data_IF_456418917482
#
_entry.id   IF_456418917482
#
_cell.length_a   1.000
_cell.length_b   1.000
_cell.length_c   1.000
_cell.angle_alpha   90.00
_cell.angle_beta   90.00
_cell.angle_gamma   90.00
#
_symmetry.space_group_name_H-M   'P 1'
#
loop_
_entity.id
_entity.type
_entity.pdbx_description
1 polymer ?
#
# COMPACT_ATOMS: atom_id res chain seq x y z
N UNK A 1 5.19 9.53 8.17
CA UNK A 1 3.97 9.37 7.11
C UNK A 1 2.76 10.07 7.11
N UNK A 2 2.09 10.17 5.59
CA UNK A 2 0.77 10.32 6.01
C UNK A 2 -0.16 9.43 5.35
N UNK A 3 -1.37 9.40 5.80
CA UNK A 3 -2.21 8.55 5.65
C UNK A 3 -3.25 9.64 4.64
N UNK A 4 -3.10 9.28 3.80
CA UNK A 4 -4.23 10.20 2.61
C UNK A 4 -5.54 9.84 2.29
N UNK A 5 -5.86 8.13 2.71
CA UNK A 5 -7.51 7.73 2.27
C UNK A 5 -7.29 6.36 3.10
N UNK A 6 -8.87 6.18 3.57
CA UNK A 6 -8.67 4.79 4.06
C UNK A 6 -10.26 4.53 3.34
N UNK A 7 -10.55 2.93 2.57
CA UNK A 7 -11.64 2.92 1.76
C UNK A 7 -11.91 1.35 2.77
N UNK A 8 -13.39 1.49 3.40
CA UNK A 8 -13.42 0.69 4.12
C UNK A 8 -15.04 -0.49 3.26
N UNK A 9 -14.40 -1.49 2.74
CA UNK A 9 -14.59 -2.47 1.60
C UNK A 9 -16.15 -2.83 2.37
N UNK A 10 -15.85 -3.42 3.65
CA UNK A 10 -16.77 -3.90 4.26
C UNK A 10 -18.35 -3.25 4.38
N UNK A 11 -18.07 -1.82 4.92
CA UNK A 11 -19.19 -0.59 5.17
C UNK A 11 -19.61 -0.26 4.01
N UNK A 12 -18.51 -0.50 2.61
CA UNK A 12 -19.30 -0.28 1.29
C UNK A 12 -20.11 -0.77 0.67
N UNK A 13 -20.06 -2.81 0.87
CA UNK A 13 -20.92 -3.18 0.65
C UNK A 13 -22.55 -3.50 1.21
N UNK A 14 -21.76 -3.00 2.87
CA UNK A 14 -23.30 -3.04 3.67
C UNK A 14 -24.58 -1.98 3.49
N UNK A 15 -23.83 -1.22 2.23
CA UNK A 15 -24.69 0.49 2.16
C UNK A 15 -25.30 -0.18 1.00
N UNK A 16 -25.32 -1.21 0.21
CA UNK A 16 -25.92 -1.72 -1.04
C UNK A 16 -26.03 -3.36 -0.66
N UNK A 17 -26.60 -3.44 0.84
CA UNK A 17 -27.04 -4.76 0.95
C UNK A 17 -26.70 -5.87 0.80
N UNK A 18 -25.15 -5.70 0.75
CA UNK A 18 -24.52 -7.03 0.63
C UNK A 18 -23.20 -6.80 1.99
N UNK A 19 -22.74 -8.07 2.56
CA UNK A 19 -22.35 -8.41 3.57
C UNK A 19 -20.59 -8.92 2.83
N UNK A 20 -19.68 -8.26 3.58
CA UNK A 20 -18.21 -8.78 3.64
C UNK A 20 -17.59 -8.79 4.82
N UNK A 21 -17.19 -9.88 5.01
CA UNK A 21 -15.93 -9.87 5.96
C UNK A 21 -14.92 -8.26 5.81
N UNK A 22 -14.50 -7.93 7.15
CA UNK A 22 -13.62 -6.63 7.38
C UNK A 22 -12.77 -6.86 6.17
N UNK A 23 -12.70 -5.44 6.01
CA UNK A 23 -11.82 -5.39 4.59
C UNK A 23 -11.46 -3.66 4.01
N UNK A 24 -10.39 -3.17 4.84
CA UNK A 24 -9.85 -2.10 4.61
C UNK A 24 -8.73 -1.64 3.90
N UNK A 25 -9.13 -0.77 2.53
CA UNK A 25 -8.10 -0.84 1.95
C UNK A 25 -7.22 0.84 2.88
N UNK A 26 -5.87 1.02 3.38
CA UNK A 26 -5.52 2.15 3.55
C UNK A 26 -4.07 2.81 2.46
N UNK A 27 -4.22 4.13 2.21
CA UNK A 27 -3.45 4.34 0.95
C UNK A 27 -2.69 5.59 1.98
N UNK A 28 -1.71 5.26 2.03
CA UNK A 28 -0.53 6.04 3.00
C UNK A 28 0.83 6.25 1.94
N UNK A 29 2.19 7.33 2.79
CA UNK A 29 3.35 7.24 2.36
C UNK A 29 3.79 8.33 2.52
N UNK A 30 4.76 9.01 1.87
CA UNK A 30 5.46 10.32 2.07
C UNK A 30 5.56 11.14 0.85
N UNK A 31 4.98 12.23 0.33
CA UNK A 31 4.83 13.39 -0.71
C UNK A 31 6.23 13.39 -0.99
N UNK A 32 7.04 13.29 -0.32
CA UNK A 32 8.61 13.45 -0.53
C UNK A 32 9.21 12.46 -1.85
N UNK A 33 8.97 11.28 -0.88
CA UNK A 33 9.01 9.68 -1.48
C UNK A 33 8.88 9.70 -2.70
N UNK A 34 7.37 10.26 -3.08
CA UNK A 34 6.21 10.02 -4.24
C UNK A 34 6.57 10.64 -4.89
N UNK A 35 7.32 11.72 -4.53
CA UNK A 35 7.87 13.18 -6.08
C UNK A 35 8.70 12.09 -6.49
N UNK A 36 9.79 12.09 -5.87
CA UNK A 36 11.45 11.51 -6.48
C UNK A 36 11.09 10.28 -7.04
N UNK A 37 9.95 9.24 -7.06
CA UNK A 37 9.68 8.39 -7.83
C UNK A 37 9.09 9.21 -9.09
N UNK A 38 8.46 9.95 -8.90
CA UNK A 38 7.54 10.66 -10.51
C UNK A 38 7.97 11.44 -10.84
N UNK A 39 9.54 12.05 -10.43
CA UNK A 39 10.25 12.65 -11.32
C UNK A 39 11.13 11.82 -11.75
N UNK A 40 11.68 10.51 -11.68
CA UNK A 40 12.19 9.46 -12.59
C UNK A 40 11.20 9.13 -13.84
N UNK A 41 10.06 8.56 -13.43
CA UNK A 41 8.67 8.50 -14.15
C UNK A 41 7.51 8.99 -13.46
N UNK A 42 6.71 9.48 -13.97
CA UNK A 42 5.84 10.38 -13.63
C UNK A 42 4.34 9.43 -13.96
N UNK A 43 4.48 8.14 -14.51
CA UNK A 43 3.36 7.27 -14.59
C UNK A 43 3.23 6.60 -13.14
N UNK A 44 4.56 6.68 -12.14
CA UNK A 44 4.27 5.67 -11.14
C UNK A 44 3.46 6.26 -10.31
N UNK A 45 2.80 7.77 -10.45
CA UNK A 45 1.74 8.14 -9.90
C UNK A 45 0.51 7.42 -9.59
N UNK A 46 0.12 6.56 -10.83
CA UNK A 46 -1.12 5.89 -11.40
C UNK A 46 -0.87 4.49 -9.91
N UNK A 47 0.63 3.99 -9.01
CA UNK A 47 0.35 3.06 -8.15
C UNK A 47 0.71 3.64 -7.37
N UNK A 48 0.85 5.05 -6.76
CA UNK A 48 1.18 5.64 -5.81
C UNK A 48 -0.09 6.47 -4.91
N UNK A 49 -0.31 7.07 -3.81
CA UNK A 49 0.20 5.89 -2.78
C UNK A 49 0.50 5.02 -2.76
N UNK A 50 1.29 4.41 -1.27
CA UNK A 50 1.39 3.20 -0.96
C UNK A 50 -0.07 2.51 -0.85
N UNK A 51 -0.32 1.27 -0.52
CA UNK A 51 -1.18 0.94 -0.22
C UNK A 51 -1.11 -0.54 0.53
N UNK A 52 -2.25 -0.91 1.43
CA UNK A 52 -1.85 -1.98 2.29
C UNK A 52 -3.60 -2.65 2.38
N UNK A 53 -4.00 -4.04 2.04
CA UNK A 53 -5.32 -4.29 2.56
C UNK A 53 -5.30 -4.93 4.11
N UNK A 54 -5.70 -4.60 4.91
CA UNK A 54 -6.21 -5.23 6.01
C UNK A 54 -7.61 -6.00 5.96
N UNK A 55 -7.73 -7.22 6.27
CA UNK A 55 -8.69 -8.07 6.14
C UNK A 55 -8.59 -9.36 6.51
N UNK A 56 -9.87 -9.66 7.22
CA UNK A 56 -10.20 -11.22 7.83
C UNK A 56 -10.44 -11.97 6.77
N UNK A 57 -10.02 -13.12 7.21
CA UNK A 57 -10.59 -14.30 6.04
C UNK A 57 -11.39 -15.54 6.72
N UNK A 58 -11.84 -16.29 6.34
CA UNK A 58 -12.72 -17.31 6.56
C UNK A 58 -12.77 -17.75 7.50
N UNK A 59 -11.87 -17.87 7.96
CA UNK A 59 -11.38 -18.85 9.20
C UNK A 59 -11.41 -17.58 10.76
N UNK A 60 -11.77 -15.97 10.83
CA UNK A 60 -11.61 -15.23 11.37
C UNK A 60 -9.67 -14.79 11.64
N UNK A 61 -8.54 -14.81 10.38
CA UNK A 61 -7.67 -14.66 11.07
C UNK A 61 -7.47 -13.00 9.92
N UNK A 62 -6.53 -12.48 10.56
CA UNK A 62 -6.69 -11.56 10.18
C UNK A 62 -4.95 -11.20 9.12
N UNK A 63 -5.00 -10.68 7.51
CA UNK A 63 -3.74 -10.28 7.09
C UNK A 63 -3.44 -9.48 6.86
N UNK A 64 -2.59 -8.67 6.83
CA UNK A 64 -1.58 -7.08 5.69
C UNK A 64 -1.33 -7.58 4.79
N UNK A 65 -1.98 -7.19 3.61
CA UNK A 65 -1.76 -7.86 2.39
C UNK A 65 -1.14 -6.51 1.40
N UNK A 66 -0.12 -6.44 1.05
CA UNK A 66 0.49 -4.89 -0.11
C UNK A 66 0.97 -5.38 -1.24
N UNK A 67 1.66 -4.15 -1.71
CA UNK A 67 1.96 -4.37 -3.14
C UNK A 67 3.67 -5.12 -3.29
N UNK A 68 4.25 -5.34 -3.88
CA UNK A 68 5.69 -5.30 -4.10
C UNK A 68 6.49 -4.39 -4.65
N UNK A 69 7.21 -3.51 -4.15
CA UNK A 69 7.38 -2.46 -4.16
C UNK A 69 8.68 -2.19 -5.47
N UNK A 70 8.84 -3.43 -5.64
CA UNK A 70 10.21 -4.14 -6.75
C UNK A 70 9.23 -3.84 -7.85
N UNK A 71 8.43 -4.74 -8.16
CA UNK A 71 7.50 -5.19 -9.21
C UNK A 71 6.82 -3.49 -9.58
N UNK A 72 6.64 -2.51 -8.44
CA UNK A 72 6.16 -1.19 -9.11
C UNK A 72 7.54 -0.26 -9.79
N UNK A 73 8.61 -1.04 -9.18
CA UNK A 73 9.48 -0.05 -9.95
C UNK A 73 9.93 -0.91 -11.50
N UNK A 74 9.71 -2.05 -11.75
CA UNK A 74 9.99 -2.46 -12.76
C UNK A 74 8.78 -2.46 -13.85
N UNK A 75 7.62 -1.89 -13.19
CA UNK A 75 6.16 -1.98 -14.23
C UNK A 75 6.33 -0.25 -14.90
N UNK A 76 6.85 0.35 -14.25
CA UNK A 76 7.41 1.97 -14.63
C UNK A 76 8.99 1.90 -15.04
N UNK A 77 9.33 1.10 -14.97
CA UNK A 77 10.97 1.23 -15.95
C UNK A 77 12.01 2.19 -14.30
N UNK A 78 11.35 2.24 -13.52
CA UNK A 78 12.41 3.21 -12.46
C UNK A 78 13.97 3.01 -12.25
N UNK A 79 14.77 4.40 -12.90
CA UNK A 79 15.91 3.63 -12.91
C UNK A 79 16.81 4.02 -11.56
N UNK A 80 18.24 4.49 -11.74
CA UNK A 80 18.87 3.95 -10.66
C UNK A 80 18.76 5.27 -9.26
N UNK A 81 18.01 6.33 -9.98
CA UNK A 81 17.44 7.40 -9.18
C UNK A 81 16.88 6.94 -8.03
N UNK A 82 15.91 6.26 -8.61
CA UNK A 82 14.95 5.94 -7.51
C UNK A 82 15.13 4.97 -6.53
N UNK A 83 16.39 4.02 -6.63
CA UNK A 83 16.65 2.72 -5.99
C UNK A 83 16.56 2.81 -5.21
N UNK A 84 17.35 3.53 -4.58
CA UNK A 84 17.86 4.22 -3.00
C UNK A 84 15.99 4.50 -2.41
N UNK A 85 15.27 5.25 -2.81
CA UNK A 85 13.81 5.54 -2.23
C UNK A 85 12.79 3.80 -2.05
N UNK A 86 12.97 3.25 -3.70
CA UNK A 86 12.49 2.17 -3.38
C UNK A 86 12.72 0.93 -2.03
N UNK A 87 14.64 0.76 -1.95
CA UNK A 87 14.62 0.26 -1.04
C UNK A 87 14.39 0.71 0.34
N UNK A 88 14.29 2.09 0.66
CA UNK A 88 14.22 2.90 1.75
C UNK A 88 12.39 2.38 2.25
N UNK A 89 11.56 2.37 0.92
CA UNK A 89 9.88 2.25 0.85
C UNK A 89 9.43 0.87 1.60
N UNK A 90 10.53 -0.28 1.17
CA UNK A 90 10.51 -1.34 0.90
C UNK A 90 10.67 -1.93 2.68
N UNK A 91 11.75 -1.06 2.72
CA UNK A 91 11.88 -1.40 4.55
C UNK A 91 11.12 -0.53 5.67
N UNK A 92 10.53 0.34 5.18
CA UNK A 92 9.36 1.07 6.02
C UNK A 92 7.99 0.24 5.83
N UNK A 93 7.90 -0.41 4.62
CA UNK A 93 6.41 -1.55 4.60
C UNK A 93 6.71 -2.71 5.48
N UNK A 94 8.19 -3.06 5.35
CA UNK A 94 7.96 -4.58 6.05
C UNK A 94 7.90 -4.00 7.66
N UNK A 95 8.49 -2.56 8.15
CA UNK A 95 8.65 -2.88 9.40
C UNK A 95 6.78 -2.39 10.15
N UNK A 96 6.26 -1.37 9.03
CA UNK A 96 4.60 -1.74 9.01
C UNK A 96 3.88 -2.98 9.27
N UNK A 97 4.24 -4.01 8.79
CA UNK A 97 3.83 -4.92 8.41
C UNK A 97 4.16 -5.56 9.93
N UNK A 98 4.91 -5.58 9.92
CA UNK A 98 5.80 -6.64 11.35
C UNK A 98 5.02 -5.81 12.55
N UNK A 99 4.99 -4.45 12.85
CA UNK A 99 3.65 -4.28 13.98
C UNK A 99 2.36 -4.24 14.18
N UNK A 100 1.89 -4.62 13.12
CA UNK A 100 0.60 -4.70 12.60
C UNK A 100 0.21 -6.27 12.67
N UNK A 101 0.91 -6.86 12.38
CA UNK A 101 0.69 -8.84 12.44
C UNK A 101 1.97 -9.15 13.95
N UNK A 102 2.07 -8.49 14.77
CA UNK A 102 3.04 -9.05 15.63
C UNK A 102 4.32 -9.82 15.37
N UNK A 103 4.57 -9.43 14.11
CA UNK A 103 6.11 -10.50 13.98
C UNK A 103 7.33 -9.58 14.12
#
# INVERSE_FOLDING_TARGET
>A
MTVFARIDHAANAAAVGLTLRPTVLVLFGNPTSGTVLMHDEQTAGLDLPMRALAWEDENGEYWLTYNDLAWLARRHDLGPDSAAMIHAMETGMASIARTVTGN
#
